data_IF_527922521601
#
_entry.id   IF_527922521601
#
_cell.length_a   1.000
_cell.length_b   1.000
_cell.length_c   1.000
_cell.angle_alpha   90.00
_cell.angle_beta   90.00
_cell.angle_gamma   90.00
#
_symmetry.space_group_name_H-M   'P 1'
#
loop_
_entity.id
_entity.type
_entity.pdbx_description
1 polymer ?
#
# COMPACT_ATOMS: atom_id res chain seq x y z
N UNK A 1 5.80 -22.90 54.22
CA UNK A 1 6.63 -23.09 53.04
C UNK A 1 6.01 -21.39 52.06
N UNK A 2 6.97 -20.38 52.56
CA UNK A 2 6.39 -19.14 52.21
C UNK A 2 6.54 -19.07 50.71
N UNK A 3 5.73 -18.74 49.56
CA UNK A 3 6.51 -18.96 48.23
C UNK A 3 6.11 -16.94 47.78
N UNK A 4 7.26 -16.89 47.51
CA UNK A 4 7.78 -15.47 47.23
C UNK A 4 7.29 -15.17 45.88
N UNK A 5 6.14 -14.32 45.17
CA UNK A 5 5.81 -14.41 44.30
C UNK A 5 7.17 -12.87 43.72
N UNK A 6 7.95 -13.07 42.98
CA UNK A 6 8.03 -12.14 42.25
C UNK A 6 7.10 -10.83 41.74
N UNK A 7 7.66 -9.40 42.02
CA UNK A 7 6.76 -8.65 40.94
C UNK A 7 7.47 -8.14 40.09
N UNK A 8 6.31 -8.68 38.64
CA UNK A 8 6.26 -8.90 37.41
C UNK A 8 6.68 -6.89 37.63
N UNK A 9 7.82 -7.10 36.98
CA UNK A 9 8.25 -4.72 36.52
C UNK A 9 7.56 -4.98 35.13
N UNK A 10 6.49 -4.21 34.97
CA UNK A 10 6.19 -3.73 33.88
C UNK A 10 6.81 -2.12 33.59
N UNK A 11 7.82 -2.60 32.45
CA UNK A 11 9.00 -1.82 31.82
C UNK A 11 7.72 -0.75 30.59
N UNK A 12 6.94 0.28 31.87
CA UNK A 12 6.22 1.25 30.86
C UNK A 12 7.17 2.72 30.75
N UNK A 13 7.84 2.66 29.50
CA UNK A 13 8.57 4.00 28.89
C UNK A 13 7.79 4.92 29.66
N UNK A 14 8.55 6.18 30.55
CA UNK A 14 8.03 7.35 31.25
C UNK A 14 7.42 8.06 29.79
N UNK A 15 6.24 8.57 30.15
CA UNK A 15 4.75 9.30 29.63
C UNK A 15 5.56 10.50 28.69
N UNK A 16 6.53 11.05 28.73
CA UNK A 16 7.93 11.94 27.72
C UNK A 16 8.28 11.51 26.70
N UNK A 17 8.13 9.91 26.73
CA UNK A 17 8.92 9.08 26.30
C UNK A 17 7.96 8.29 24.82
N UNK A 18 6.74 8.05 25.56
CA UNK A 18 5.29 7.78 24.65
C UNK A 18 5.14 8.72 23.61
N UNK A 19 5.08 10.05 24.25
CA UNK A 19 4.63 11.06 23.62
C UNK A 19 4.95 11.60 22.41
N UNK A 20 6.70 11.47 22.57
CA UNK A 20 8.25 11.51 21.68
C UNK A 20 7.59 10.63 20.64
N UNK A 21 7.61 9.82 20.88
CA UNK A 21 7.14 8.39 19.63
C UNK A 21 5.62 8.86 19.00
N UNK A 22 4.97 9.13 19.74
CA UNK A 22 3.34 9.30 19.23
C UNK A 22 3.64 10.77 18.01
N UNK A 23 4.69 11.62 18.67
CA UNK A 23 4.75 12.97 17.62
C UNK A 23 5.26 12.35 16.56
N UNK A 24 6.58 11.84 16.80
CA UNK A 24 7.66 11.24 15.58
C UNK A 24 6.29 10.59 14.72
N UNK A 25 5.51 9.45 15.49
CA UNK A 25 4.71 8.48 13.93
C UNK A 25 3.89 9.54 13.63
N UNK A 26 2.84 10.48 13.94
CA UNK A 26 2.34 11.54 13.09
C UNK A 26 3.26 12.63 12.51
N UNK A 27 4.40 12.60 12.66
CA UNK A 27 4.74 13.69 11.72
C UNK A 27 5.14 12.30 10.74
N UNK A 28 5.68 10.94 10.63
CA UNK A 28 5.75 9.75 9.40
C UNK A 28 4.42 10.17 9.00
N UNK A 29 3.26 10.18 9.12
CA UNK A 29 2.45 9.76 8.71
C UNK A 29 1.68 10.91 7.35
N UNK A 30 1.89 12.60 8.14
CA UNK A 30 2.04 13.40 7.48
C UNK A 30 2.93 13.59 6.31
N UNK A 31 3.90 13.11 6.18
CA UNK A 31 4.84 12.99 5.35
C UNK A 31 4.77 12.12 4.34
N UNK A 32 4.25 10.95 4.56
CA UNK A 32 3.93 10.40 3.64
C UNK A 32 2.67 10.71 2.75
N UNK A 33 1.35 11.30 3.60
CA UNK A 33 0.09 11.85 3.05
C UNK A 33 0.86 12.98 2.12
N UNK A 34 1.54 13.91 2.37
CA UNK A 34 2.04 14.84 1.17
C UNK A 34 3.08 14.54 0.77
N UNK A 35 3.80 13.61 0.68
CA UNK A 35 4.84 12.95 -0.45
C UNK A 35 4.18 12.37 -1.21
N UNK A 36 2.93 11.38 -0.99
CA UNK A 36 1.70 10.95 -1.82
C UNK A 36 1.19 11.65 -2.62
N UNK A 37 0.13 12.63 -2.48
CA UNK A 37 0.01 13.62 -3.32
C UNK A 37 1.01 14.53 -4.67
N UNK A 38 2.33 15.30 -3.52
CA UNK A 38 3.28 15.87 -4.45
C UNK A 38 3.76 14.70 -5.42
N UNK A 39 4.19 13.72 -5.28
CA UNK A 39 4.46 12.64 -6.08
C UNK A 39 3.70 12.09 -7.28
N UNK A 40 2.46 11.78 -6.94
CA UNK A 40 1.40 11.45 -7.61
C UNK A 40 1.20 13.15 -8.94
N UNK A 41 1.54 14.40 -8.58
CA UNK A 41 1.71 15.37 -9.17
C UNK A 41 2.18 16.12 -10.07
N UNK A 42 3.62 15.47 -9.55
CA UNK A 42 4.93 16.22 -10.14
C UNK A 42 5.98 14.82 -10.63
N UNK A 43 6.06 13.48 -10.10
CA UNK A 43 6.58 12.10 -10.46
C UNK A 43 7.60 12.52 -9.36
N UNK A 44 8.49 11.48 -9.21
CA UNK A 44 9.52 10.79 -8.94
C UNK A 44 10.79 12.06 -8.54
N UNK A 45 10.74 13.31 -8.81
CA UNK A 45 11.34 14.18 -8.62
C UNK A 45 10.18 15.45 -7.89
N UNK A 46 9.30 15.43 -7.54
CA UNK A 46 8.89 16.24 -6.65
C UNK A 46 9.60 16.91 -5.33
N UNK A 47 9.21 18.10 -5.24
CA UNK A 47 10.92 18.77 -4.12
C UNK A 47 9.99 18.31 -2.81
N UNK A 48 11.42 17.91 -2.15
CA UNK A 48 11.18 17.36 -1.01
C UNK A 48 10.77 18.43 0.13
N UNK A 49 11.23 19.84 -0.16
CA UNK A 49 10.78 20.82 0.48
C UNK A 49 9.62 21.51 0.61
N UNK A 50 8.61 21.47 -0.90
CA UNK A 50 7.45 21.27 -0.67
C UNK A 50 7.24 20.31 -0.28
N UNK A 51 7.19 18.79 0.29
CA UNK A 51 6.63 17.89 1.02
C UNK A 51 6.75 18.01 1.89
N UNK A 52 7.80 18.78 2.59
CA UNK A 52 7.97 18.90 4.29
C UNK A 52 7.28 19.88 4.94
N UNK A 53 6.39 21.43 3.85
CA UNK A 53 5.99 22.08 4.11
C UNK A 53 4.69 21.74 3.99
N UNK A 54 4.25 20.83 3.32
CA UNK A 54 2.94 20.51 2.98
C UNK A 54 2.70 19.54 4.07
N UNK A 55 3.57 18.88 4.98
CA UNK A 55 2.92 17.92 5.52
C UNK A 55 3.44 19.02 7.17
N UNK A 56 3.39 20.55 7.04
CA UNK A 56 3.93 21.27 8.49
C UNK A 56 5.13 20.73 9.37
N UNK A 57 6.12 20.06 8.63
CA UNK A 57 6.82 19.95 9.16
C UNK A 57 7.99 20.23 8.66
N UNK A 58 9.65 20.66 9.35
CA UNK A 58 10.85 20.96 9.03
C UNK A 58 11.70 20.40 8.22
N UNK A 59 12.06 20.69 7.28
CA UNK A 59 13.00 20.18 6.52
C UNK A 59 13.87 18.77 6.82
N UNK A 60 14.41 18.91 8.10
CA UNK A 60 15.69 18.47 8.85
C UNK A 60 14.61 17.27 9.86
N UNK A 61 13.11 17.61 9.72
CA UNK A 61 12.61 16.35 10.54
C UNK A 61 12.09 15.01 9.20
N UNK A 62 12.03 15.71 8.38
CA UNK A 62 11.77 15.17 6.85
C UNK A 62 13.09 13.79 6.55
N UNK A 63 14.13 14.58 6.84
CA UNK A 63 15.54 13.95 6.10
C UNK A 63 15.79 12.79 7.83
N UNK A 64 14.92 13.10 8.70
CA UNK A 64 15.54 12.16 10.16
C UNK A 64 14.34 10.98 9.87
N UNK A 65 13.49 11.24 9.65
CA UNK A 65 12.53 10.19 8.86
C UNK A 65 12.96 9.26 7.66
N UNK A 66 13.18 9.86 6.69
CA UNK A 66 13.46 9.60 5.44
C UNK A 66 14.55 10.31 4.83
N UNK A 67 16.08 9.33 5.00
CA UNK A 67 17.30 10.38 4.99
C UNK A 67 18.22 10.07 3.33
N UNK A 68 16.78 9.51 2.63
CA UNK A 68 17.16 9.46 1.39
C UNK A 68 15.75 9.54 0.25
N UNK A 69 15.24 10.26 -0.52
CA UNK A 69 14.30 10.42 -1.47
C UNK A 69 13.79 9.00 -1.84
N UNK A 70 14.67 8.09 -2.20
CA UNK A 70 14.50 6.95 -2.62
C UNK A 70 13.47 5.86 -1.35
N UNK A 71 13.96 6.45 -0.26
CA UNK A 71 13.27 5.79 1.14
C UNK A 71 11.91 6.35 1.20
N UNK A 72 11.77 7.95 1.07
CA UNK A 72 10.71 8.30 1.06
C UNK A 72 9.68 7.84 -0.12
N UNK A 73 10.28 7.61 -1.38
CA UNK A 73 9.36 6.27 -2.11
C UNK A 73 9.11 5.30 -1.82
N UNK A 74 9.61 4.43 -1.38
CA UNK A 74 9.77 2.99 -0.88
C UNK A 74 9.24 2.95 -0.23
N UNK A 75 8.79 3.84 1.28
CA UNK A 75 8.22 4.24 2.12
C UNK A 75 6.18 4.67 1.65
N UNK A 76 5.88 5.54 0.90
CA UNK A 76 4.52 6.20 0.11
C UNK A 76 4.41 4.51 -0.53
N UNK A 77 5.50 3.52 -1.37
CA UNK A 77 4.61 2.26 -1.96
C UNK A 77 4.13 1.27 -0.76
N UNK A 78 5.05 1.33 0.12
CA UNK A 78 4.75 0.41 1.02
C UNK A 78 3.39 0.81 1.49
N UNK A 79 2.84 1.62 2.38
CA UNK A 79 1.84 2.36 2.43
C UNK A 79 0.80 2.38 1.78
N UNK A 80 0.71 2.01 0.66
CA UNK A 80 -0.54 2.25 -0.39
C UNK A 80 -0.38 0.69 -0.46
N UNK A 81 0.15 0.16 -0.44
CA UNK A 81 0.06 -1.50 -0.56
C UNK A 81 -0.87 -1.88 0.63
N UNK A 82 0.00 -1.39 1.48
CA UNK A 82 -1.10 -1.74 3.36
C UNK A 82 -1.77 -1.34 3.33
N UNK A 83 -2.30 -0.27 2.09
CA UNK A 83 -4.18 0.17 2.20
C UNK A 83 -5.09 -0.30 1.65
N UNK A 84 -4.11 -1.13 0.27
CA UNK A 84 -5.00 -2.01 -0.47
C UNK A 84 -4.84 -3.29 0.22
N UNK A 85 -4.29 -3.67 0.96
CA UNK A 85 -4.45 -5.17 2.10
C UNK A 85 -5.46 -4.60 2.55
N UNK A 86 -5.12 -3.99 3.96
CA UNK A 86 -6.36 -3.64 4.82
C UNK A 86 -7.81 -3.45 4.25
N UNK A 87 -7.89 -2.64 3.12
CA UNK A 87 -8.90 -2.76 2.04
C UNK A 87 -9.89 -4.14 2.02
N UNK A 88 -8.73 -4.48 1.79
CA UNK A 88 -9.60 -6.17 1.36
C UNK A 88 -9.76 -6.80 2.65
N UNK A 89 -8.93 -6.90 4.10
CA UNK A 89 -9.59 -7.51 5.03
C UNK A 89 -10.62 -7.27 5.28
N UNK A 90 -11.23 -5.73 5.55
CA UNK A 90 -12.56 -5.76 5.43
C UNK A 90 -13.25 -5.92 4.82
N UNK A 91 -12.99 -6.06 3.24
CA UNK A 91 -14.08 -6.80 1.74
C UNK A 91 -14.18 -7.91 2.33
N UNK A 92 -13.23 -9.08 3.02
CA UNK A 92 -13.62 -10.30 3.42
C UNK A 92 -14.49 -10.27 4.25
N UNK A 93 -15.85 -9.66 5.00
CA UNK A 93 -16.27 -9.58 5.78
C UNK A 93 -17.84 -8.96 5.24
N UNK A 94 -17.48 -8.26 3.72
CA UNK A 94 -18.84 -8.08 3.17
C UNK A 94 -19.76 -9.28 2.13
N UNK A 95 -21.31 -9.71 2.66
CA UNK A 95 -21.97 -10.42 2.22
C UNK A 95 -21.62 -10.75 0.62
N UNK A 96 -22.09 -9.61 -0.26
CA UNK A 96 -21.08 -9.95 -1.88
C UNK A 96 -19.64 -10.39 -2.26
N UNK A 97 -19.48 -11.69 -2.18
CA UNK A 97 -18.35 -12.10 -2.69
C UNK A 97 -17.38 -11.23 -4.42
N UNK A 98 -18.65 -11.13 -4.96
CA UNK A 98 -18.45 -10.54 -6.30
C UNK A 98 -17.52 -9.40 -6.22
N UNK A 99 -19.05 -8.21 -5.39
CA UNK A 99 -18.61 -6.94 -5.54
C UNK A 99 -17.25 -6.48 -4.66
N UNK A 100 -17.11 -7.36 -3.53
CA UNK A 100 -15.93 -7.22 -2.34
C UNK A 100 -14.98 -7.47 -3.50
N UNK A 101 -14.76 -8.62 -4.23
CA UNK A 101 -13.38 -8.53 -4.92
C UNK A 101 -13.50 -7.25 -6.18
N UNK A 102 -14.44 -7.03 -6.88
CA UNK A 102 -14.43 -5.69 -7.74
C UNK A 102 -13.98 -4.76 -7.16
N UNK A 103 -14.66 -4.59 -5.70
CA UNK A 103 -13.90 -3.09 -5.20
C UNK A 103 -12.31 -3.29 -4.74
N UNK A 104 -11.72 -4.30 -4.34
CA UNK A 104 -10.30 -4.56 -4.67
C UNK A 104 -9.60 -4.65 -5.25
N UNK A 105 -9.85 -5.17 -6.74
CA UNK A 105 -8.89 -4.78 -7.98
C UNK A 105 -9.55 -3.50 -8.33
N UNK A 106 -10.35 -2.48 -8.26
CA UNK A 106 -10.55 -1.17 -8.46
C UNK A 106 -9.28 -0.56 -7.73
N UNK A 107 -9.43 -0.72 -6.17
CA UNK A 107 -8.34 -0.43 -5.26
C UNK A 107 -7.22 -0.59 -5.53
N UNK A 108 -6.92 -1.67 -5.83
CA UNK A 108 -5.28 -1.93 -6.84
C UNK A 108 -5.29 -1.71 -8.28
N UNK A 109 -5.97 -1.26 -9.10
CA UNK A 109 -5.82 -0.97 -10.13
C UNK A 109 -5.75 0.83 -10.14
N UNK A 110 -6.03 1.57 -8.92
CA UNK A 110 -5.95 3.04 -8.83
C UNK A 110 -4.17 2.78 -8.17
N UNK A 111 -4.34 2.25 -6.96
CA UNK A 111 -2.98 2.38 -6.63
C UNK A 111 -1.81 1.94 -7.48
N UNK A 112 -1.98 0.97 -8.23
CA UNK A 112 -0.94 0.62 -9.45
C UNK A 112 -1.07 1.59 -10.60
N UNK A 113 -1.89 2.36 -10.35
CA UNK A 113 -1.78 3.48 -11.46
C UNK A 113 -1.30 4.69 -11.28
N UNK A 114 -1.36 5.02 -9.99
CA UNK A 114 0.00 6.14 -9.31
C UNK A 114 1.30 5.54 -8.83
N UNK A 115 1.14 4.49 -8.67
CA UNK A 115 2.91 3.81 -8.42
C UNK A 115 3.23 4.03 -9.73
N UNK A 116 2.95 4.24 -11.44
CA UNK A 116 3.29 3.92 -12.57
C UNK A 116 4.08 5.46 -12.41
N UNK A 117 3.50 6.21 -12.07
CA UNK A 117 3.80 7.91 -12.49
C UNK A 117 5.29 7.83 -11.39
N UNK A 118 4.81 7.05 -10.62
CA UNK A 118 6.51 7.43 -9.61
C UNK A 118 7.60 6.34 -10.33
N UNK A 119 6.79 5.52 -11.20
CA UNK A 119 8.14 4.54 -12.14
C UNK A 119 9.38 4.86 -12.55
N UNK A 120 10.27 5.77 -12.40
CA UNK A 120 11.79 5.49 -12.68
C UNK A 120 12.59 4.69 -11.81
N UNK A 121 12.64 3.78 -12.41
CA UNK A 121 13.54 2.43 -12.06
C UNK A 121 13.85 1.95 -10.79
N UNK A 122 13.09 2.48 -9.63
CA UNK A 122 12.94 1.62 -8.01
C UNK A 122 11.80 1.12 -7.95
N UNK A 123 10.74 1.42 -8.65
CA UNK A 123 9.56 0.90 -8.23
C UNK A 123 9.21 0.01 -9.30
N UNK A 124 9.67 -0.03 -10.60
CA UNK A 124 9.59 -1.73 -11.34
C UNK A 124 10.19 -2.55 -10.89
N UNK A 125 11.77 -2.25 -9.78
CA UNK A 125 12.02 -3.68 -9.86
C UNK A 125 11.08 -4.32 -8.00
N UNK A 126 10.64 -3.74 -7.37
CA UNK A 126 10.04 -4.21 -6.20
C UNK A 126 8.52 -4.66 -6.95
N UNK A 127 7.95 -4.34 -7.96
CA UNK A 127 6.41 -4.47 -8.73
C UNK A 127 6.71 -5.57 -9.53
N UNK A 128 7.79 -6.20 -10.12
CA UNK A 128 8.45 -7.30 -10.92
C UNK A 128 7.94 -8.34 -10.28
N UNK A 129 6.50 -9.06 -10.53
CA UNK A 129 6.41 -10.36 -10.11
C UNK A 129 7.59 -11.37 -10.65
N UNK A 130 7.90 -10.86 -11.74
CA UNK A 130 9.04 -12.07 -12.49
C UNK A 130 10.38 -11.65 -12.11
N UNK A 131 11.03 -11.16 -11.48
CA UNK A 131 12.19 -10.44 -11.14
C UNK A 131 12.47 -11.43 -9.55
N UNK A 132 11.67 -11.49 -8.43
CA UNK A 132 11.53 -11.81 -7.25
C UNK A 132 11.59 -12.74 -6.83
N UNK A 133 11.05 -14.23 -7.14
CA UNK A 133 10.10 -14.98 -7.32
C UNK A 133 9.00 -15.53 -5.79
N UNK A 134 10.02 -16.32 -4.90
CA UNK A 134 9.44 -15.98 -3.47
C UNK A 134 9.79 -15.36 -2.55
N UNK A 135 10.55 -14.25 -2.81
CA UNK A 135 11.32 -12.88 -2.40
C UNK A 135 10.24 -11.80 -2.58
N UNK A 136 9.45 -11.86 -2.68
CA UNK A 136 8.62 -10.49 -2.79
C UNK A 136 8.64 -9.80 -1.14
N UNK A 137 8.83 -8.19 -1.22
CA UNK A 137 8.55 -7.78 -0.22
C UNK A 137 7.08 -8.49 0.86
N UNK A 138 7.27 -8.34 2.06
CA UNK A 138 5.76 -9.38 3.07
C UNK A 138 5.11 -8.32 2.47
N UNK A 139 4.65 -6.64 2.63
CA UNK A 139 3.72 -6.19 2.34
C UNK A 139 2.59 -6.70 0.74
N UNK A 140 3.59 -7.02 -0.58
CA UNK A 140 3.36 -7.56 -1.71
C UNK A 140 2.52 -8.86 -1.47
N UNK A 141 3.18 -9.39 -0.73
CA UNK A 141 2.79 -10.91 -0.47
C UNK A 141 1.28 -10.96 0.63
N UNK A 142 1.12 -10.30 1.57
CA UNK A 142 -0.15 -10.13 2.33
C UNK A 142 -0.87 -9.54 1.29
N UNK A 143 -0.97 -8.70 0.72
CA UNK A 143 -1.92 -8.36 -0.69
C UNK A 143 -2.19 -9.34 -1.30
N UNK A 144 -1.51 -9.81 -1.84
CA UNK A 144 -2.02 -11.25 -2.72
C UNK A 144 -2.94 -11.86 -2.13
N UNK A 145 -2.03 -12.39 -1.02
CA UNK A 145 -3.14 -13.36 0.14
C UNK A 145 -4.01 -12.98 0.19
N UNK A 146 -4.41 -11.93 0.39
CA UNK A 146 -5.76 -11.29 0.45
C UNK A 146 -6.35 -11.21 -0.63
N UNK A 147 -6.17 -10.65 -1.96
CA UNK A 147 -6.67 -11.16 -3.25
C UNK A 147 -7.03 -12.44 -3.50
N UNK A 148 -6.08 -13.50 -3.37
CA UNK A 148 -6.28 -14.87 -3.63
C UNK A 148 -7.46 -15.34 -3.02
N UNK A 149 -8.23 -15.22 -1.25
CA UNK A 149 -9.08 -15.11 -0.89
C UNK A 149 -10.15 -14.62 -0.91
N UNK A 150 -10.22 -13.08 -1.43
CA UNK A 150 -11.42 -12.74 -2.06
C UNK A 150 -11.52 -13.57 -3.51
N UNK A 151 -11.21 -13.70 -4.24
CA UNK A 151 -11.18 -14.52 -5.46
C UNK A 151 -11.69 -16.05 -5.37
N UNK A 152 -11.12 -16.97 -4.20
CA UNK A 152 -11.62 -17.87 -3.61
C UNK A 152 -13.50 -17.67 -3.25
N UNK A 153 -13.83 -17.19 -2.26
CA UNK A 153 -15.02 -16.28 -2.31
C UNK A 153 -16.20 -16.62 -3.26
N UNK A 154 -15.13 -15.46 -3.94
CA UNK A 154 -16.03 -15.48 -5.27
C UNK A 154 -16.60 -16.65 -6.01
N UNK A 155 -14.89 -17.39 -6.45
CA UNK A 155 -14.95 -18.74 -7.10
C UNK A 155 -16.28 -19.80 -6.29
N UNK A 156 -16.35 -19.75 -4.94
CA UNK A 156 -16.93 -20.71 -3.82
C UNK A 156 -18.64 -20.26 -3.96
N UNK A 157 -19.29 -18.84 -4.14
CA UNK A 157 -20.20 -18.54 -4.72
C UNK A 157 -20.55 -18.55 -6.34
N UNK A 158 -19.76 -19.13 -6.78
CA UNK A 158 -20.05 -19.11 -8.74
C UNK A 158 -20.29 -18.15 -9.71
N UNK A 159 -19.96 -17.02 -8.87
CA UNK A 159 -19.87 -15.51 -9.20
C UNK A 159 -18.65 -15.22 -10.23
N UNK A 160 -17.48 -15.90 -10.24
CA UNK A 160 -15.98 -16.03 -10.22
C UNK A 160 -15.88 -17.26 -10.63
N UNK A 161 -14.88 -17.39 -12.22
CA UNK A 161 -14.86 -18.61 -12.94
C UNK A 161 -13.91 -19.17 -11.92
N UNK A 162 -13.84 -20.60 -11.72
CA UNK A 162 -13.22 -21.47 -11.09
C UNK A 162 -11.35 -22.06 -11.77
N UNK A 163 -11.24 -21.78 -12.50
CA UNK A 163 -10.07 -21.44 -13.18
C UNK A 163 -9.48 -20.12 -13.46
N UNK A 164 -9.96 -19.20 -13.13
CA UNK A 164 -9.17 -17.83 -12.24
C UNK A 164 -8.19 -18.12 -11.34
N UNK A 165 -7.02 -17.62 -11.69
CA UNK A 165 -5.84 -17.60 -10.85
C UNK A 165 -5.37 -16.06 -10.01
N UNK A 166 -5.41 -15.96 -8.57
CA UNK A 166 -5.16 -14.55 -8.21
C UNK A 166 -4.21 -13.72 -9.22
N UNK A 167 -2.94 -14.35 -9.24
CA UNK A 167 -1.83 -13.86 -9.73
C UNK A 167 -1.94 -13.61 -11.32
N UNK A 168 -2.88 -14.30 -12.15
CA UNK A 168 -3.26 -13.53 -13.07
C UNK A 168 -4.17 -12.42 -13.28
N UNK A 169 -5.03 -12.39 -12.19
CA UNK A 169 -5.98 -11.01 -11.88
C UNK A 169 -4.84 -9.92 -11.19
N UNK A 170 -3.46 -9.74 -10.75
CA UNK A 170 -2.40 -8.92 -10.61
C UNK A 170 -1.77 -8.46 -11.92
N UNK A 171 -1.66 -9.47 -12.80
CA UNK A 171 -1.13 -9.40 -13.88
C UNK A 171 -1.82 -8.77 -14.83
N UNK A 172 -2.70 -9.06 -14.86
CA UNK A 172 -3.93 -8.00 -15.92
C UNK A 172 -4.10 -6.56 -15.21
N UNK A 173 -4.07 -6.50 -13.90
CA UNK A 173 -4.26 -5.12 -13.41
C UNK A 173 -3.02 -4.32 -13.69
N UNK A 174 -2.02 -4.89 -14.04
CA UNK A 174 -0.60 -4.38 -14.16
C UNK A 174 -0.52 -3.82 -15.44
N UNK A 175 -0.85 -4.60 -16.48
CA UNK A 175 -1.36 -4.87 -17.73
C UNK A 175 -1.87 -3.78 -18.21
N UNK A 176 -3.13 -3.66 -17.54
CA UNK A 176 -3.93 -2.55 -17.89
C UNK A 176 -3.25 -1.12 -17.12
N UNK A 177 -2.81 -0.88 -16.24
CA UNK A 177 -2.23 0.07 -16.16
C UNK A 177 -1.03 0.69 -16.80
N UNK A 178 -0.53 -0.47 -17.49
CA UNK A 178 0.97 -0.28 -18.76
C UNK A 178 0.46 0.21 -19.79
N UNK A 179 -0.57 -0.22 -20.32
CA UNK A 179 -1.04 -0.13 -21.42
C UNK A 179 -2.56 1.05 -21.17
N UNK A 180 -2.81 1.36 -20.48
CA UNK A 180 -3.08 2.83 -20.07
C UNK A 180 -2.55 4.15 -19.55
N UNK A 181 -1.33 4.07 -19.78
CA UNK A 181 -0.69 4.93 -19.13
C UNK A 181 -0.49 6.54 -19.29
N UNK A 182 -0.92 6.40 -20.91
CA UNK A 182 -1.53 7.73 -21.34
C UNK A 182 -2.83 8.18 -21.89
N UNK A 183 -3.67 7.22 -20.72
CA UNK A 183 -5.66 6.99 -20.93
C UNK A 183 -5.71 8.16 -19.98
N UNK A 184 -6.24 9.34 -20.24
CA UNK A 184 -7.03 10.47 -19.35
C UNK A 184 -8.40 9.62 -18.39
N UNK A 185 -8.93 8.51 -19.52
CA UNK A 185 -10.12 7.40 -18.26
C UNK A 185 -9.98 6.29 -17.62
N UNK A 186 -9.00 6.20 -17.23
CA UNK A 186 -8.39 4.63 -16.57
C UNK A 186 -9.60 4.47 -15.57
N UNK A 187 -10.06 5.03 -15.02
CA UNK A 187 -11.08 4.73 -13.66
C UNK A 187 -12.06 4.11 -14.53
N UNK A 188 -12.84 5.08 -16.10
CA UNK A 188 -13.80 4.48 -16.77
C UNK A 188 -13.80 3.62 -17.96
N UNK A 189 -12.65 3.23 -17.94
CA UNK A 189 -12.19 1.65 -18.33
C UNK A 189 -11.75 0.47 -17.38
N UNK A 190 -12.05 0.65 -16.25
CA UNK A 190 -11.57 -0.13 -15.16
C UNK A 190 -13.02 -0.46 -14.53
N UNK A 191 -14.02 0.30 -14.56
CA UNK A 191 -15.83 0.39 -14.55
C UNK A 191 -16.13 -0.17 -15.85
N UNK A 192 -16.06 -0.30 -16.62
CA UNK A 192 -16.20 -1.19 -17.85
C UNK A 192 -15.84 -2.51 -17.77
N UNK A 193 -14.56 -3.19 -17.49
CA UNK A 193 -14.12 -4.23 -17.33
C UNK A 193 -14.55 -5.18 -16.43
N UNK A 194 -14.57 -4.71 -14.85
CA UNK A 194 -14.96 -5.50 -13.73
C UNK A 194 -16.30 -5.33 -13.49
N UNK A 195 -17.23 -4.38 -14.52
CA UNK A 195 -18.78 -4.94 -13.89
C UNK A 195 -19.14 -6.10 -15.06
#
# INVERSE_FOLDING_TARGET
>A
MSSLEAPVETNEAPAKERRLRADAARNRDRLLAAAQVSFEQHGPDASLEEIARNAEVGIGTLYRHFPTRELLLEAVFRDRIESVTALGDQLLAEPDAFDALTQWLHAHLTNASACQGLAGSVVIELLDVDTHGEDHPPACAQMRAVGAELLARAQAEGTARPDADSEDLVRLVNALVSATADAEDRTALADRLFT
#
